data_IF_320882337544
#
_entry.id   IF_320882337544
#
_cell.length_a   1.000
_cell.length_b   1.000
_cell.length_c   1.000
_cell.angle_alpha   90.00
_cell.angle_beta   90.00
_cell.angle_gamma   90.00
#
_symmetry.space_group_name_H-M   'P 1'
#
loop_
_entity.id
_entity.type
_entity.pdbx_description
1 polymer ?
#
# COMPACT_ATOMS: atom_id res chain seq x y z
N UNK A 1 -12.64 -16.60 -8.01
CA UNK A 1 -12.66 -15.26 -7.35
C UNK A 1 -12.74 -15.36 -5.80
N UNK A 2 -13.67 -16.04 -5.02
CA UNK A 2 -13.40 -16.10 -3.37
C UNK A 2 -11.71 -16.80 -2.83
N UNK A 3 -11.69 -17.94 -3.71
CA UNK A 3 -9.77 -18.66 -3.59
C UNK A 3 -9.14 -16.96 -3.89
N UNK A 4 -8.96 -16.14 -5.23
CA UNK A 4 -8.32 -14.94 -5.09
C UNK A 4 -8.54 -14.10 -4.20
N UNK A 5 -9.72 -13.43 -3.16
CA UNK A 5 -10.09 -12.62 -2.62
C UNK A 5 -9.42 -13.17 -1.11
N UNK A 6 -9.61 -14.51 -0.92
CA UNK A 6 -8.85 -15.44 0.50
C UNK A 6 -7.39 -15.41 0.48
N UNK A 7 -6.92 -15.77 -0.37
CA UNK A 7 -5.60 -16.18 -0.73
C UNK A 7 -4.58 -14.58 -0.43
N UNK A 8 -6.04 -13.38 -1.20
CA UNK A 8 -4.91 -12.20 -1.43
C UNK A 8 -4.63 -11.62 0.00
N UNK A 9 -6.13 -11.90 0.83
CA UNK A 9 -5.82 -11.39 2.22
C UNK A 9 -5.00 -12.28 3.34
N UNK A 10 -5.17 -13.24 3.12
CA UNK A 10 -3.48 -14.20 3.54
C UNK A 10 -2.49 -13.62 3.58
N UNK A 11 -2.27 -13.26 2.41
CA UNK A 11 -1.24 -12.22 1.36
C UNK A 11 -0.89 -11.20 1.96
N UNK A 12 -1.33 -10.53 2.43
CA UNK A 12 -1.92 -9.23 3.07
C UNK A 12 -1.59 -9.33 4.58
N UNK A 13 -2.30 -10.43 5.27
CA UNK A 13 -2.00 -10.36 6.71
C UNK A 13 -0.48 -10.92 6.58
N UNK A 14 0.19 -12.18 6.05
CA UNK A 14 1.32 -12.40 5.80
C UNK A 14 2.22 -11.68 5.84
N UNK A 15 2.20 -10.29 4.90
CA UNK A 15 2.86 -9.53 4.66
C UNK A 15 3.38 -8.42 5.96
N UNK A 16 2.07 -8.93 6.73
CA UNK A 16 2.03 -7.34 7.98
C UNK A 16 2.66 -8.56 9.25
N UNK A 17 3.41 -9.80 8.84
CA UNK A 17 3.80 -10.47 9.90
C UNK A 17 4.86 -10.17 10.29
N UNK A 18 5.83 -9.79 9.02
CA UNK A 18 7.22 -9.17 9.79
C UNK A 18 7.55 -7.76 10.14
N UNK A 19 6.41 -7.18 10.50
CA UNK A 19 6.46 -5.68 11.48
C UNK A 19 6.30 -6.12 12.66
N UNK A 20 5.83 -7.24 12.91
CA UNK A 20 5.43 -7.80 14.47
C UNK A 20 6.51 -8.52 15.06
N UNK A 21 7.67 -9.29 14.41
CA UNK A 21 9.08 -10.11 14.84
C UNK A 21 9.93 -9.46 15.14
N UNK A 22 11.02 -9.72 16.18
CA UNK A 22 11.81 -8.86 16.45
C UNK A 22 12.24 -7.64 16.63
N UNK A 23 10.53 -6.83 16.70
CA UNK A 23 10.88 -5.33 16.83
C UNK A 23 10.98 -4.77 18.21
N UNK A 24 11.21 -3.66 18.74
CA UNK A 24 10.82 -3.04 19.93
C UNK A 24 10.30 -2.89 20.52
N UNK A 25 10.08 -3.99 21.83
CA UNK A 25 9.17 -3.93 22.51
C UNK A 25 7.63 -2.90 22.89
N UNK A 26 7.70 -1.58 22.67
CA UNK A 26 7.25 -0.40 22.52
C UNK A 26 6.20 -0.58 21.64
N UNK A 27 6.86 -1.36 20.36
CA UNK A 27 5.34 -1.72 19.42
C UNK A 27 4.46 -2.79 19.74
N UNK A 28 4.42 -3.79 20.16
CA UNK A 28 3.35 -4.52 20.87
C UNK A 28 2.20 -4.05 21.45
N UNK A 29 2.25 -3.17 22.53
CA UNK A 29 1.09 -1.59 23.15
C UNK A 29 0.86 -1.03 22.22
N UNK A 30 1.84 -0.83 21.18
CA UNK A 30 1.08 0.30 20.54
C UNK A 30 0.06 -0.16 19.33
N UNK A 31 0.45 -1.51 19.07
CA UNK A 31 -0.11 -2.57 17.98
C UNK A 31 -1.61 -2.41 18.77
N UNK A 32 -1.71 -3.21 19.94
CA UNK A 32 -2.28 -3.39 21.03
C UNK A 32 -4.08 -2.12 20.91
N UNK A 33 -3.11 -1.34 21.62
CA UNK A 33 -3.43 0.12 21.43
C UNK A 33 -4.53 0.19 20.21
N UNK A 34 -4.21 0.36 18.65
CA UNK A 34 -4.04 0.19 17.46
C UNK A 34 -5.84 -0.05 16.95
N UNK A 35 -5.28 -0.88 17.55
CA UNK A 35 -6.73 -2.54 17.41
C UNK A 35 -7.81 -2.28 18.27
N UNK A 36 -7.39 -2.08 19.44
CA UNK A 36 -8.32 -1.48 20.67
C UNK A 36 -9.02 -0.17 20.50
N UNK A 37 -8.33 1.08 19.98
CA UNK A 37 -8.97 2.22 19.21
C UNK A 37 -9.87 1.98 17.97
N UNK A 38 -9.31 1.00 16.77
CA UNK A 38 -10.11 0.53 16.14
C UNK A 38 -11.31 0.47 15.96
N UNK A 39 -11.60 -0.37 16.89
CA UNK A 39 -12.09 -1.65 17.38
C UNK A 39 -13.45 -0.77 18.31
N UNK A 40 -12.86 -0.07 19.00
CA UNK A 40 -13.76 0.35 20.34
C UNK A 40 -14.49 1.58 20.08
N UNK A 41 -13.25 2.27 19.43
CA UNK A 41 -14.05 3.73 18.84
C UNK A 41 -14.72 3.95 18.44
N UNK A 42 -14.99 3.66 17.13
CA UNK A 42 -16.20 2.94 16.03
C UNK A 42 -17.86 3.00 17.36
N UNK A 43 -17.57 2.46 18.31
CA UNK A 43 -18.83 2.07 19.50
C UNK A 43 -19.11 3.30 20.11
N UNK A 44 -18.03 4.69 20.39
CA UNK A 44 -18.51 5.81 20.55
C UNK A 44 -18.90 6.70 19.69
N UNK A 45 -18.08 6.45 18.99
CA UNK A 45 -18.49 7.74 17.69
C UNK A 45 -18.55 6.83 16.48
N UNK A 46 -19.77 7.16 15.40
CA UNK A 46 -19.81 6.27 13.71
C UNK A 46 -19.33 7.54 13.13
N UNK A 47 -18.69 8.80 13.91
CA UNK A 47 -18.92 10.23 12.54
C UNK A 47 -17.45 10.29 12.37
N UNK A 48 -16.30 9.73 13.14
CA UNK A 48 -14.93 9.68 12.22
C UNK A 48 -14.07 8.68 12.23
N UNK A 49 -13.93 8.52 10.86
CA UNK A 49 -13.21 7.49 10.08
C UNK A 49 -12.08 6.22 10.93
N UNK A 50 -11.93 5.33 10.18
CA UNK A 50 -10.83 4.07 11.05
C UNK A 50 -9.47 5.10 11.17
N UNK A 51 -8.90 6.09 10.20
CA UNK A 51 -7.51 6.72 10.49
C UNK A 51 -7.31 7.49 11.58
N UNK A 52 -8.62 7.72 12.82
CA UNK A 52 -8.18 8.06 14.02
C UNK A 52 -7.49 7.43 14.81
N UNK A 53 -6.94 6.02 14.63
CA UNK A 53 -6.10 4.97 15.78
C UNK A 53 -4.52 5.48 15.08
N UNK A 54 -4.36 5.77 13.93
CA UNK A 54 -3.09 6.17 13.08
C UNK A 54 -3.12 7.85 13.54
N UNK A 55 -3.76 8.86 13.70
CA UNK A 55 -3.74 10.04 14.29
C UNK A 55 -3.65 10.27 15.54
N UNK A 56 -4.16 9.04 16.91
CA UNK A 56 -3.95 9.63 17.96
C UNK A 56 -2.14 8.55 18.44
N UNK A 57 -2.06 8.04 18.02
CA UNK A 57 -0.68 7.13 18.14
C UNK A 57 0.44 7.94 17.78
N UNK A 58 0.36 8.45 16.45
CA UNK A 58 1.47 9.86 16.37
C UNK A 58 1.52 10.95 16.78
N UNK A 59 0.21 11.30 17.49
CA UNK A 59 0.00 12.19 18.22
C UNK A 59 0.99 11.53 19.64
N UNK A 60 0.73 10.35 19.99
CA UNK A 60 1.48 9.49 21.34
C UNK A 60 2.57 9.89 21.14
N UNK A 61 3.25 9.26 19.84
CA UNK A 61 4.57 8.70 20.12
C UNK A 61 5.31 10.09 19.90
N UNK A 62 5.06 10.80 19.25
CA UNK A 62 5.65 12.25 19.01
C UNK A 62 5.96 13.12 20.42
N UNK A 63 4.51 12.87 21.10
CA UNK A 63 4.66 13.87 22.59
C UNK A 63 5.58 13.08 23.33
N UNK A 64 5.44 11.80 23.31
CA UNK A 64 6.17 10.83 24.40
C UNK A 64 7.83 10.66 23.85
N UNK A 65 7.73 10.78 22.71
CA UNK A 65 9.32 10.68 22.49
C UNK A 65 9.97 8.96 22.50
N UNK A 66 8.73 8.32 21.65
CA UNK A 66 8.82 6.62 21.92
C UNK A 66 9.37 6.46 20.42
N UNK A 67 10.35 6.42 20.67
CA UNK A 67 10.98 5.75 19.10
C UNK A 67 10.38 4.32 18.76
N UNK A 68 9.68 4.47 17.61
CA UNK A 68 8.98 3.37 16.79
C UNK A 68 9.55 3.32 15.61
N UNK A 69 9.56 2.35 14.54
CA UNK A 69 9.83 2.23 13.44
C UNK A 69 8.44 3.00 12.75
N UNK A 70 9.45 4.12 11.84
CA UNK A 70 8.02 5.37 10.90
C UNK A 70 7.75 4.92 9.72
N UNK A 71 7.14 5.61 8.78
CA UNK A 71 6.47 5.35 7.25
C UNK A 71 7.58 5.89 6.70
N UNK A 72 8.26 7.44 7.33
CA UNK A 72 9.82 7.61 6.77
C UNK A 72 10.44 6.94 6.43
N UNK A 73 10.87 5.90 7.77
CA UNK A 73 11.87 4.35 7.34
C UNK A 73 11.39 3.85 6.35
N UNK A 74 10.53 3.77 5.44
CA UNK A 74 10.33 2.35 4.71
C UNK A 74 10.60 3.26 3.19
N UNK A 75 11.14 4.16 2.89
CA UNK A 75 11.01 4.88 1.85
C UNK A 75 11.01 6.23 1.50
N UNK A 76 11.52 7.10 0.66
CA UNK A 76 10.47 8.97 0.52
C UNK A 76 9.51 8.57 0.47
N UNK A 77 8.42 9.71 0.48
CA UNK A 77 7.40 10.34 0.54
C UNK A 77 7.19 11.31 -0.21
N UNK A 78 6.55 11.19 -1.52
CA UNK A 78 6.50 12.39 -2.31
C UNK A 78 7.13 13.59 -2.16
N UNK A 79 7.60 14.83 -2.66
CA UNK A 79 8.04 15.87 -1.82
C UNK A 79 7.96 16.70 -3.35
N UNK A 80 7.40 16.62 -4.41
CA UNK A 80 7.09 17.10 -5.32
C UNK A 80 5.55 16.37 -6.37
N UNK A 81 5.13 17.20 -7.31
CA UNK A 81 3.82 16.32 -7.85
C UNK A 81 4.66 15.64 -9.06
N UNK A 82 4.19 14.41 -9.74
CA UNK A 82 4.57 13.58 -10.18
C UNK A 82 4.75 14.25 -12.03
N UNK A 83 6.32 13.68 -11.92
CA UNK A 83 6.22 14.83 -13.94
C UNK A 83 6.61 13.45 -14.14
N UNK A 84 5.90 13.61 -15.90
CA UNK A 84 6.03 12.49 -16.92
C UNK A 84 7.16 12.00 -17.03
N UNK A 85 7.51 11.07 -17.20
CA UNK A 85 8.75 10.62 -17.43
C UNK A 85 8.50 9.51 -18.19
N UNK A 86 9.45 8.64 -18.75
CA UNK A 86 9.75 7.43 -19.96
C UNK A 86 10.45 6.07 -19.14
N UNK A 87 9.57 5.19 -18.67
CA UNK A 87 9.81 4.38 -17.87
C UNK A 87 11.67 4.20 -17.97
N UNK A 88 12.65 4.05 -17.04
CA UNK A 88 13.96 3.68 -17.49
C UNK A 88 14.29 2.23 -17.14
N UNK A 89 13.49 1.93 -18.53
CA UNK A 89 13.87 0.47 -18.71
C UNK A 89 14.06 0.25 -20.18
N UNK A 90 15.13 -1.24 -20.54
CA UNK A 90 15.54 -1.16 -21.62
C UNK A 90 14.01 -1.74 -22.47
N UNK A 91 13.64 -1.02 -24.03
CA UNK A 91 13.02 -1.30 -24.41
C UNK A 91 13.15 -2.56 -25.52
N UNK A 92 13.08 -3.56 -25.00
CA UNK A 92 13.86 -4.49 -25.64
C UNK A 92 11.94 -5.64 -25.46
N UNK A 93 12.59 -6.44 -26.72
CA UNK A 93 11.58 -8.01 -26.35
C UNK A 93 11.61 -8.84 -25.45
N UNK A 94 12.72 -8.92 -24.54
CA UNK A 94 13.04 -9.65 -23.55
C UNK A 94 12.01 -9.24 -22.00
N UNK A 95 12.40 -7.41 -21.87
CA UNK A 95 11.55 -6.88 -21.05
C UNK A 95 10.01 -7.14 -21.21
N UNK A 96 9.80 -6.79 -22.59
CA UNK A 96 8.77 -7.10 -23.06
C UNK A 96 8.14 -8.63 -22.68
N UNK A 97 8.70 -10.27 -23.03
CA UNK A 97 8.62 -10.95 -22.51
C UNK A 97 8.48 -11.29 -20.82
N UNK A 98 9.13 -10.61 -20.50
CA UNK A 98 9.50 -10.83 -19.11
C UNK A 98 8.19 -10.13 -18.17
N UNK A 99 7.45 -8.57 -18.46
CA UNK A 99 6.29 -8.01 -18.04
C UNK A 99 5.07 -8.66 -18.51
N UNK A 100 4.88 -9.42 -19.47
CA UNK A 100 3.99 -9.54 -20.35
C UNK A 100 2.67 -10.42 -19.39
N UNK A 101 3.59 -11.49 -18.84
CA UNK A 101 2.46 -12.52 -18.28
C UNK A 101 2.02 -11.84 -16.77
N UNK A 102 3.01 -11.10 -16.28
CA UNK A 102 2.54 -9.95 -14.91
C UNK A 102 1.47 -9.20 -15.53
N UNK A 103 2.15 -8.00 -16.35
CA UNK A 103 0.61 -7.37 -16.76
C UNK A 103 -0.54 -8.03 -17.40
N UNK A 104 -0.47 -9.26 -18.22
CA UNK A 104 -1.96 -9.63 -17.83
C UNK A 104 -2.41 -10.14 -16.83
N UNK A 105 -1.99 -10.62 -15.94
CA UNK A 105 -2.52 -10.93 -14.73
C UNK A 105 -2.92 -9.77 -14.14
N UNK A 106 -2.18 -9.01 -14.05
CA UNK A 106 -2.70 -7.41 -13.15
C UNK A 106 -3.86 -7.17 -13.90
N UNK A 107 -3.91 -7.12 -15.31
CA UNK A 107 -4.91 -6.25 -16.31
C UNK A 107 -6.35 -7.17 -16.29
N UNK A 108 -6.37 -8.51 -16.00
CA UNK A 108 -7.32 -9.61 -15.66
C UNK A 108 -8.17 -9.10 -14.49
N UNK A 109 -7.21 -9.33 -13.57
CA UNK A 109 -7.13 -9.12 -12.30
C UNK A 109 -8.00 -7.54 -11.53
N UNK A 110 -7.49 -6.59 -12.12
CA UNK A 110 -7.99 -5.13 -11.97
C UNK A 110 -9.34 -5.08 -13.37
N UNK A 111 -9.12 -5.39 -13.94
CA UNK A 111 -10.65 -5.65 -14.86
C UNK A 111 -12.10 -6.25 -14.04
N UNK A 112 -11.41 -7.29 -13.62
CA UNK A 112 -12.32 -8.10 -12.59
C UNK A 112 -13.16 -7.46 -11.36
N UNK A 113 -11.96 -6.26 -10.65
CA UNK A 113 -12.52 -5.94 -9.59
C UNK A 113 -13.47 -5.06 -9.94
N UNK A 114 -12.92 -4.00 -11.06
CA UNK A 114 -13.93 -2.72 -11.28
C UNK A 114 -15.16 -3.48 -12.13
N UNK A 115 -14.89 -3.92 -12.87
CA UNK A 115 -16.33 -4.39 -13.09
C UNK A 115 -17.60 -5.32 -12.08
N UNK A 116 -16.97 -5.87 -11.03
CA UNK A 116 -17.41 -6.25 -9.70
C UNK A 116 -18.12 -4.79 -8.99
N UNK A 117 -16.86 -4.05 -8.90
CA UNK A 117 -17.56 -2.82 -8.10
C UNK A 117 -18.27 -1.95 -8.99
N UNK A 118 -18.54 -1.78 -10.45
CA UNK A 118 -19.43 -1.37 -11.46
C UNK A 118 -20.68 -1.70 -11.04
N UNK A 119 -21.02 -2.98 -11.01
CA UNK A 119 -21.77 -3.93 -10.72
C UNK A 119 -22.54 -3.57 -9.36
N UNK A 120 -21.95 -3.54 -8.46
CA UNK A 120 -22.40 -3.35 -6.91
C UNK A 120 -23.07 -2.15 -7.13
N UNK A 121 -22.11 -0.57 -7.29
CA UNK A 121 -22.53 0.52 -7.73
C UNK A 121 -23.59 0.99 -8.53
N UNK A 122 -24.08 0.12 -9.70
CA UNK A 122 -25.20 -0.03 -10.51
C UNK A 122 -26.08 -0.58 -9.98
N UNK A 123 -25.93 -1.43 -8.89
CA UNK A 123 -26.88 -2.27 -7.98
C UNK A 123 -27.77 -1.32 -6.82
N UNK A 124 -26.81 -0.57 -5.95
CA UNK A 124 -27.09 0.30 -5.36
C UNK A 124 -27.85 1.65 -6.04
N UNK A 125 -27.44 2.19 -7.32
CA UNK A 125 -27.63 3.48 -7.77
C UNK A 125 -29.10 3.29 -8.33
N UNK A 126 -29.58 2.09 -9.04
CA UNK A 126 -30.62 1.98 -9.82
C UNK A 126 -30.07 2.48 -11.40
N UNK A 127 -28.83 2.61 -11.96
CA UNK A 127 -28.49 3.25 -12.76
C UNK A 127 -26.96 2.01 -13.57
N UNK A 128 -27.38 1.92 -15.03
CA UNK A 128 -26.89 1.03 -15.54
C UNK A 128 -25.37 2.08 -16.19
N UNK A 129 -24.28 1.44 -15.71
CA UNK A 129 -23.18 1.78 -16.20
C UNK A 129 -22.66 0.85 -17.88
N UNK A 130 -21.87 1.25 -18.41
CA UNK A 130 -21.38 0.90 -19.79
C UNK A 130 -19.79 0.58 -19.28
N UNK A 131 -19.72 -0.88 -19.03
CA UNK A 131 -18.64 -1.65 -18.59
C UNK A 131 -17.47 -1.51 -19.87
N UNK A 132 -17.31 -1.55 -21.09
CA UNK A 132 -16.26 -0.88 -21.83
C UNK A 132 -15.81 0.04 -21.80
N UNK A 133 -16.55 0.98 -21.38
CA UNK A 133 -16.06 2.46 -21.34
C UNK A 133 -15.46 2.36 -19.83
N UNK A 134 -15.68 1.48 -18.58
CA UNK A 134 -15.23 1.28 -17.63
C UNK A 134 -13.57 1.04 -17.61
N UNK A 135 -13.71 -0.04 -18.71
CA UNK A 135 -12.83 -0.99 -18.72
C UNK A 135 -11.28 -0.30 -19.32
N UNK A 136 -11.79 0.82 -20.28
CA UNK A 136 -11.03 1.59 -21.41
C UNK A 136 -10.62 2.56 -20.87
N UNK A 137 -11.41 3.04 -19.53
CA UNK A 137 -10.98 4.04 -18.29
C UNK A 137 -9.69 3.67 -17.73
N UNK A 138 -9.80 2.45 -17.34
CA UNK A 138 -9.13 2.50 -16.27
C UNK A 138 -7.73 1.78 -17.20
N UNK A 139 -7.53 1.22 -18.32
CA UNK A 139 -6.63 0.75 -19.32
C UNK A 139 -5.52 2.51 -19.75
N UNK A 140 -6.48 3.38 -19.80
CA UNK A 140 -6.13 4.62 -20.12
C UNK A 140 -5.43 5.08 -18.70
N UNK A 141 -6.33 5.00 -18.12
CA UNK A 141 -5.50 5.75 -16.27
C UNK A 141 -4.28 5.04 -16.30
N UNK A 142 -4.08 3.63 -16.16
CA UNK A 142 -2.73 2.93 -16.09
C UNK A 142 -1.47 3.10 -16.72
N UNK A 143 -2.09 3.60 -18.45
CA UNK A 143 -1.32 3.89 -18.99
C UNK A 143 -0.82 5.49 -18.57
N UNK A 144 -1.10 5.88 -18.12
CA UNK A 144 -0.98 7.58 -18.41
C UNK A 144 -0.04 7.65 -17.11
N UNK A 145 -0.40 6.38 -15.60
CA UNK A 145 0.00 6.50 -14.37
C UNK A 145 1.71 5.74 -14.62
N UNK A 146 1.89 4.92 -15.68
CA UNK A 146 3.32 4.19 -15.95
C UNK A 146 4.17 5.18 -16.41
N UNK A 147 3.85 6.24 -17.33
CA UNK A 147 4.52 7.85 -17.85
C UNK A 147 4.77 8.66 -16.74
N UNK A 148 4.01 8.37 -15.32
CA UNK A 148 3.95 9.40 -14.26
C UNK A 148 5.11 8.23 -12.78
N UNK A 149 5.78 7.13 -13.67
CA UNK A 149 6.30 6.64 -12.37
C UNK A 149 5.09 6.08 -11.17
N UNK A 150 3.90 5.98 -11.51
CA UNK A 150 2.66 5.71 -10.81
C UNK A 150 2.81 3.88 -11.04
N UNK A 151 2.27 3.74 -9.47
CA UNK A 151 1.81 1.62 -9.78
C UNK A 151 0.22 1.50 -10.39
N UNK A 152 0.17 0.41 -11.07
CA UNK A 152 -1.06 -0.13 -12.00
C UNK A 152 -2.25 0.15 -10.83
N UNK A 153 -3.45 0.53 -11.07
CA UNK A 153 -4.76 0.28 -10.24
C UNK A 153 -5.58 -0.24 -10.49
N UNK A 154 -6.84 -0.38 -9.93
CA UNK A 154 -7.79 -0.74 -10.36
C UNK A 154 -8.92 -0.31 -9.52
N UNK A 155 -10.64 -0.24 -9.32
CA UNK A 155 -11.64 -0.21 -8.72
C UNK A 155 -11.45 -0.61 -7.40
N UNK A 156 -11.28 -0.11 -6.28
CA UNK A 156 -11.56 -0.31 -5.05
C UNK A 156 -13.67 -0.83 -4.36
N UNK A 157 -13.66 -1.65 -3.98
CA UNK A 157 -15.23 -2.50 -3.70
C UNK A 157 -15.15 -1.83 -2.32
N UNK A 158 -13.97 -2.02 -1.61
CA UNK A 158 -14.68 -1.07 0.14
C UNK A 158 -14.81 0.46 -0.06
N UNK A 159 -14.17 0.95 -0.94
CA UNK A 159 -14.00 2.49 -0.45
C UNK A 159 -14.93 3.16 -1.58
N UNK A 160 -15.56 2.06 -2.79
CA UNK A 160 -16.19 2.92 -3.51
C UNK A 160 -17.61 2.44 -2.46
N UNK A 161 -17.80 1.43 -2.02
CA UNK A 161 -19.43 1.07 -0.74
C UNK A 161 -19.37 2.24 -0.04
N UNK A 162 -18.19 2.60 0.73
CA UNK A 162 -18.09 4.02 2.07
C UNK A 162 -18.81 5.22 1.79
N UNK A 163 -18.06 5.42 -0.07
CA UNK A 163 -18.18 6.53 -0.75
C UNK A 163 -19.96 6.69 -1.23
N UNK A 164 -20.11 5.57 -1.90
CA UNK A 164 -21.90 5.65 -2.27
C UNK A 164 -22.79 5.37 -1.29
N UNK A 165 -22.71 4.42 -0.22
CA UNK A 165 -23.50 4.11 1.03
C UNK A 165 -23.55 4.80 2.02
N UNK A 166 -22.13 5.68 1.95
CA UNK A 166 -21.97 6.16 3.85
C UNK A 166 -22.15 7.70 3.12
N UNK A 167 -21.14 7.84 2.49
CA UNK A 167 -20.92 9.78 2.01
C UNK A 167 -22.57 10.02 1.06
N UNK A 168 -23.16 8.93 0.55
CA UNK A 168 -24.17 9.40 -0.49
C UNK A 168 -23.34 9.81 -2.04
N UNK A 169 -22.13 9.56 -1.77
CA UNK A 169 -21.78 10.10 -3.29
C UNK A 169 -22.18 9.55 -4.90
N UNK A 170 -22.69 10.44 -5.74
CA UNK A 170 -23.00 10.19 -6.77
C UNK A 170 -22.17 10.49 -8.05
N UNK A 171 -21.07 11.60 -8.03
CA UNK A 171 -20.55 12.51 -9.15
C UNK A 171 -19.06 11.99 -9.24
N UNK A 172 -18.87 12.30 -10.61
CA UNK A 172 -17.05 11.92 -10.81
C UNK A 172 -16.31 13.07 -9.90
N UNK A 173 -17.00 14.41 -9.27
CA UNK A 173 -16.01 15.21 -8.74
C UNK A 173 -15.71 14.31 -6.75
N UNK A 174 -16.31 13.74 -6.82
CA UNK A 174 -16.22 12.58 -5.17
C UNK A 174 -14.82 12.33 -5.67
N UNK A 175 -14.79 11.17 -6.56
CA UNK A 175 -13.39 10.70 -6.90
C UNK A 175 -12.21 11.01 -7.47
N UNK A 176 -12.17 12.71 -8.30
CA UNK A 176 -11.53 13.43 -8.18
C UNK A 176 -10.94 14.56 -6.97
N UNK A 177 -11.66 14.62 -6.09
CA UNK A 177 -11.63 15.21 -5.25
C UNK A 177 -10.71 14.32 -4.35
N UNK A 178 -11.32 12.77 -4.26
CA UNK A 178 -10.45 11.79 -3.15
C UNK A 178 -8.80 12.06 -3.92
N UNK A 179 -8.42 11.78 -5.02
CA UNK A 179 -7.53 11.72 -5.80
C UNK A 179 -6.37 13.24 -5.38
N UNK A 180 -7.46 14.51 -5.83
CA UNK A 180 -6.22 15.85 -5.57
C UNK A 180 -6.16 16.01 -3.93
N UNK A 181 -7.31 15.62 -3.24
CA UNK A 181 -6.81 15.38 -1.55
C UNK A 181 -5.83 14.61 -1.20
N UNK A 182 -5.79 13.55 -1.43
CA UNK A 182 -4.74 12.80 -1.44
C UNK A 182 -3.46 13.26 -1.69
N UNK A 183 -3.14 13.84 -3.23
CA UNK A 183 -2.26 14.49 -3.76
C UNK A 183 -1.66 15.48 -2.55
N UNK A 184 -2.46 16.62 -2.22
CA UNK A 184 -2.29 18.16 -1.50
C UNK A 184 -1.74 16.79 -0.31
N UNK A 185 -2.34 16.24 0.27
CA UNK A 185 -2.19 15.63 1.86
C UNK A 185 -0.65 15.27 2.17
N UNK A 186 -0.68 14.33 0.94
CA UNK A 186 1.08 13.75 1.03
C UNK A 186 1.89 14.82 0.36
N UNK A 187 2.00 15.53 -0.54
CA UNK A 187 2.70 16.59 -0.54
C UNK A 187 2.78 17.92 0.50
N UNK A 188 2.13 18.20 1.03
CA UNK A 188 2.06 19.06 2.13
C UNK A 188 2.25 18.63 3.20
N UNK A 189 1.57 17.63 3.97
CA UNK A 189 1.26 17.13 5.07
C UNK A 189 3.17 15.50 5.05
N UNK A 190 3.81 15.80 4.23
CA UNK A 190 4.81 14.45 4.02
C UNK A 190 5.63 14.49 5.22
N UNK A 191 6.21 15.29 5.89
CA UNK A 191 7.09 15.58 6.96
C UNK A 191 6.08 15.02 7.98
N UNK A 192 4.94 14.95 8.07
CA UNK A 192 3.72 14.86 9.77
C UNK A 192 3.64 13.10 9.24
N UNK A 193 3.17 12.78 8.09
CA UNK A 193 2.89 11.53 7.49
C UNK A 193 3.95 10.43 7.82
N UNK A 194 5.81 10.77 7.08
CA UNK A 194 6.37 10.65 7.55
C UNK A 194 7.08 9.83 9.10
N UNK A 195 5.91 10.68 9.88
CA UNK A 195 6.33 10.61 11.21
C UNK A 195 5.17 9.41 11.88
N UNK A 196 4.33 9.03 11.18
CA UNK A 196 3.41 8.17 11.69
C UNK A 196 4.00 6.90 12.20
N UNK A 197 3.87 6.18 13.31
CA UNK A 197 4.72 5.26 13.89
C UNK A 197 3.96 3.78 13.02
N UNK A 198 4.93 3.14 12.17
CA UNK A 198 4.94 1.94 11.30
C UNK A 198 4.78 1.00 12.64
N UNK A 199 3.63 0.32 12.64
CA UNK A 199 3.82 -0.88 13.38
C UNK A 199 4.77 -1.86 13.24
N UNK A 200 5.52 -1.95 12.13
CA UNK A 200 7.02 -2.00 11.95
C UNK A 200 7.84 -1.22 10.91
N UNK A 201 8.92 -1.30 10.68
CA UNK A 201 9.98 -1.91 10.25
C UNK A 201 11.47 -1.33 10.30
N UNK A 202 11.97 -1.82 11.31
CA UNK A 202 13.65 -2.35 11.04
C UNK A 202 14.05 -2.70 11.87
N UNK A 203 15.02 -4.58 12.29
CA UNK A 203 15.29 -4.64 13.76
C UNK A 203 16.54 -5.13 12.96
N UNK A 204 16.81 -5.97 12.11
CA UNK A 204 17.67 -6.41 12.20
C UNK A 204 19.12 -6.18 11.26
N UNK A 205 19.22 -4.40 10.16
CA UNK A 205 20.01 -4.02 9.69
C UNK A 205 21.05 -2.85 10.82
N UNK A 206 20.06 -2.01 10.84
CA UNK A 206 20.14 -0.87 12.15
C UNK A 206 20.83 -1.46 13.44
N UNK A 207 20.12 -2.50 14.08
CA UNK A 207 20.76 -3.34 15.19
C UNK A 207 22.27 -3.11 15.17
N UNK A 208 23.08 -3.68 14.49
CA UNK A 208 24.37 -4.14 14.46
C UNK A 208 24.71 -2.97 13.81
N UNK A 209 24.59 -1.87 12.71
CA UNK A 209 25.60 -0.87 12.24
C UNK A 209 25.65 -0.29 13.55
N UNK A 210 24.47 0.36 14.65
CA UNK A 210 25.28 0.86 15.39
C UNK A 210 25.76 0.11 16.86
N UNK A 211 26.44 -1.06 16.20
CA UNK A 211 27.19 -1.78 17.39
C UNK A 211 28.78 -2.13 16.64
N UNK A 212 28.76 -1.63 15.48
CA UNK A 212 29.96 -1.44 14.35
C UNK A 212 30.51 -3.00 14.48
N UNK A 213 29.40 -4.12 14.04
CA UNK A 213 29.99 -5.78 13.95
C UNK A 213 28.89 -6.08 12.89
N UNK A 214 29.55 -6.28 12.23
CA UNK A 214 29.05 -7.30 10.87
C UNK A 214 28.70 -8.78 11.17
N UNK A 215 27.33 -9.02 10.55
CA UNK A 215 26.42 -10.25 10.84
C UNK A 215 26.53 -10.99 9.82
N UNK A 216 26.95 -12.39 9.55
CA UNK A 216 26.89 -13.46 9.04
C UNK A 216 26.46 -14.04 9.35
N UNK A 217 25.19 -14.46 8.69
CA UNK A 217 23.75 -15.39 8.57
C UNK A 217 24.32 -17.09 8.67
N UNK A 218 24.60 -18.23 9.89
CA UNK A 218 25.62 -19.23 9.64
C UNK A 218 24.25 -20.18 10.12
N UNK A 219 24.30 -20.92 9.42
CA UNK A 219 23.14 -22.47 8.97
C UNK A 219 22.03 -21.90 8.65
N UNK A 220 21.80 -21.25 7.23
CA UNK A 220 20.99 -21.45 5.83
C UNK A 220 21.16 -22.91 5.46
N UNK A 221 19.82 -23.96 5.48
CA UNK A 221 20.13 -24.82 4.79
C UNK A 221 20.16 -24.34 2.67
N UNK A 222 20.80 -25.28 1.78
CA UNK A 222 20.59 -25.03 0.81
C UNK A 222 20.00 -23.69 -0.31
N UNK A 223 18.69 -24.24 0.23
CA UNK A 223 17.45 -23.38 -0.29
C UNK A 223 17.11 -22.45 0.30
N UNK A 224 17.37 -22.17 1.15
CA UNK A 224 17.16 -20.74 2.10
C UNK A 224 18.35 -19.51 1.89
N UNK A 225 19.46 -20.45 1.76
CA UNK A 225 20.84 -19.26 1.17
C UNK A 225 20.43 -18.96 -0.18
N UNK A 226 19.99 -19.97 -1.38
CA UNK A 226 19.47 -19.82 -2.51
C UNK A 226 18.59 -18.38 -2.60
N UNK A 227 18.17 -18.51 -1.85
CA UNK A 227 16.58 -17.57 -1.89
C UNK A 227 16.86 -16.06 -1.28
N UNK A 228 18.33 -16.11 -0.11
CA UNK A 228 18.67 -14.85 0.10
C UNK A 228 19.64 -14.25 -0.79
N UNK A 229 20.53 -15.34 -1.29
CA UNK A 229 21.52 -14.94 -2.37
C UNK A 229 20.69 -14.36 -3.89
N UNK A 230 19.44 -14.70 -4.06
CA UNK A 230 18.86 -14.00 -5.25
C UNK A 230 17.96 -12.82 -4.89
N UNK A 231 17.71 -12.49 -3.20
CA UNK A 231 17.39 -11.29 -3.20
C UNK A 231 18.15 -10.02 -2.61
N UNK A 232 19.38 -10.51 -2.03
CA UNK A 232 20.69 -9.97 -1.86
C UNK A 232 21.58 -9.22 -3.25
N UNK A 233 21.02 -9.50 -4.12
CA UNK A 233 21.99 -9.74 -5.18
C UNK A 233 23.20 -8.57 -5.78
N UNK A 234 24.31 -9.35 -5.72
CA UNK A 234 25.45 -8.95 -5.51
C UNK A 234 25.80 -8.41 -7.45
N UNK A 235 26.15 -7.09 -7.51
CA UNK A 235 27.06 -6.54 -8.84
C UNK A 235 27.73 -7.26 -9.24
N UNK A 236 28.38 -8.26 -9.63
CA UNK A 236 29.10 -8.75 -10.72
C UNK A 236 31.00 -8.56 -10.23
N UNK A 237 31.51 -9.19 -10.50
CA UNK A 237 32.86 -9.28 -11.04
C UNK A 237 33.93 -10.00 -10.69
N UNK A 238 34.06 -11.14 -11.12
CA UNK A 238 35.69 -12.12 -10.92
C UNK A 238 35.72 -14.20 -11.26
#
# INVERSE_FOLDING_TARGET
>A
MVGFVNALAVLIFLAQLPELIDVPWQVYPLFAAALAIMVLFPRLTKAVPGPVSTVALTALTIAAGIAVPTVGGKGALPSALPVPGIPDVPLTLDTLSLIAPYALAFALVGLMESLMTAKLVDDITDTRSNKTRESIGQGVANVVTGFFGGMGGCAMIGQTMINVRTAGARTRLSTFLAGAFLMVLCNAFGPLVSQIPMAALDAVTTKYESRGKSVEIVGLNAHSAEIHHRLTGELTGG
#
